data_IF_880506246395
#
_entry.id   IF_880506246395
#
_cell.length_a   1.000
_cell.length_b   1.000
_cell.length_c   1.000
_cell.angle_alpha   90.00
_cell.angle_beta   90.00
_cell.angle_gamma   90.00
#
_symmetry.space_group_name_H-M   'P 1'
#
loop_
_entity.id
_entity.type
_entity.pdbx_description
1 polymer ?
#
# COMPACT_ATOMS: atom_id res chain seq x y z
N UNK A 1 6.41 51.23 -0.74
CA UNK A 1 7.04 50.46 -0.13
C UNK A 1 6.64 49.07 -0.73
N UNK A 2 7.76 48.77 -1.08
CA UNK A 2 7.30 47.17 -2.08
C UNK A 2 7.97 46.24 -0.88
N UNK A 3 6.82 45.27 -0.52
CA UNK A 3 7.17 44.17 0.63
C UNK A 3 7.88 42.68 -0.77
N UNK A 4 9.02 42.10 -0.49
CA UNK A 4 9.42 41.62 -1.06
C UNK A 4 9.28 40.37 -0.17
N UNK A 5 8.36 38.82 -0.61
CA UNK A 5 7.83 37.82 -0.26
C UNK A 5 9.31 36.99 -0.61
N UNK A 6 9.91 36.81 -0.01
CA UNK A 6 11.49 35.91 -0.17
C UNK A 6 10.51 34.52 -0.37
N UNK A 7 10.77 33.23 -1.13
CA UNK A 7 10.80 31.95 -1.25
C UNK A 7 10.90 31.41 0.03
N UNK A 8 10.69 30.54 1.42
CA UNK A 8 11.22 29.95 2.33
C UNK A 8 11.76 28.69 1.59
N UNK A 9 12.40 28.56 1.03
CA UNK A 9 13.43 27.17 0.67
C UNK A 9 13.46 26.46 1.46
N UNK A 10 12.26 25.08 1.31
CA UNK A 10 12.42 23.96 2.55
C UNK A 10 13.47 23.12 1.57
N UNK A 11 14.65 23.03 2.76
CA UNK A 11 15.45 22.01 2.54
C UNK A 11 14.87 20.57 3.09
N UNK A 12 14.75 19.60 1.58
CA UNK A 12 14.26 18.29 2.19
C UNK A 12 15.73 17.69 2.74
N UNK A 13 15.50 17.26 4.17
CA UNK A 13 17.00 16.44 4.69
C UNK A 13 15.52 14.87 4.63
N UNK A 14 16.23 14.32 3.37
CA UNK A 14 15.91 13.07 3.36
C UNK A 14 16.97 12.03 3.80
N UNK A 15 16.60 11.57 5.18
CA UNK A 15 18.07 10.92 5.79
C UNK A 15 18.29 9.52 4.98
N UNK A 16 19.41 9.39 4.57
CA UNK A 16 19.96 8.71 3.46
C UNK A 16 19.81 7.16 4.86
N UNK A 17 19.45 6.23 4.81
CA UNK A 17 20.01 5.47 5.60
C UNK A 17 20.77 4.37 4.19
N UNK A 18 22.06 4.35 4.23
CA UNK A 18 22.96 3.84 3.78
C UNK A 18 22.54 2.08 3.71
N UNK A 19 21.92 1.72 3.52
CA UNK A 19 22.15 0.26 3.23
C UNK A 19 22.76 -0.68 2.51
N UNK A 20 24.23 -0.68 3.82
CA UNK A 20 25.03 -1.96 3.54
C UNK A 20 24.58 -3.14 4.05
N UNK A 21 24.44 -3.88 2.55
CA UNK A 21 23.96 -5.68 2.93
C UNK A 21 25.29 -5.95 3.51
N UNK A 22 25.18 -6.84 4.37
CA UNK A 22 25.86 -7.60 4.37
C UNK A 22 26.55 -8.72 3.51
N UNK A 23 27.90 -8.54 3.19
CA UNK A 23 28.41 -9.01 1.69
C UNK A 23 27.72 -10.09 1.42
N UNK A 24 26.66 -10.56 0.83
CA UNK A 24 26.29 -11.30 -0.52
C UNK A 24 26.87 -11.31 -1.50
N UNK A 25 27.95 -12.34 -1.20
CA UNK A 25 27.71 -12.86 -2.90
C UNK A 25 26.79 -12.93 -4.17
N UNK A 26 26.51 -12.08 -4.93
CA UNK A 26 25.90 -12.59 -6.14
C UNK A 26 26.17 -13.93 -6.28
N UNK A 27 25.86 -14.84 -5.94
CA UNK A 27 25.84 -16.30 -6.56
C UNK A 27 24.53 -16.08 -7.48
N UNK A 28 24.63 -16.72 -8.78
CA UNK A 28 23.77 -16.61 -9.92
C UNK A 28 22.72 -17.71 -9.38
N UNK A 29 21.72 -17.65 -8.91
CA UNK A 29 20.15 -18.46 -8.49
C UNK A 29 19.77 -18.65 -10.01
N UNK A 30 20.16 -19.40 -10.68
CA UNK A 30 18.96 -19.96 -11.31
C UNK A 30 17.82 -20.11 -10.78
N UNK A 31 16.64 -19.66 -11.48
CA UNK A 31 15.46 -19.37 -11.05
C UNK A 31 14.86 -21.32 -11.11
N UNK A 32 15.36 -21.89 -10.32
CA UNK A 32 15.01 -22.69 -9.97
C UNK A 32 13.62 -23.29 -9.47
N UNK A 33 12.41 -23.65 -10.42
CA UNK A 33 11.54 -24.08 -10.79
C UNK A 33 10.57 -24.76 -9.62
N UNK A 34 10.56 -24.42 -8.35
CA UNK A 34 9.90 -25.26 -8.16
C UNK A 34 8.65 -24.21 -7.02
N UNK A 35 7.94 -24.69 -7.70
CA UNK A 35 6.18 -24.00 -6.69
C UNK A 35 6.10 -24.71 -5.10
N UNK A 36 5.94 -23.47 -4.07
CA UNK A 36 5.74 -24.00 -2.96
C UNK A 36 4.40 -25.28 -2.91
N UNK A 37 5.08 -26.49 -2.09
CA UNK A 37 4.13 -27.56 -2.11
C UNK A 37 2.77 -26.81 -1.74
N UNK A 38 1.71 -27.31 -1.95
CA UNK A 38 0.09 -26.68 -2.44
C UNK A 38 -0.64 -27.47 -0.67
N UNK A 39 0.20 -27.52 0.15
CA UNK A 39 -0.15 -28.24 1.76
C UNK A 39 -0.21 -27.41 2.92
N UNK A 40 0.53 -26.20 3.02
CA UNK A 40 0.96 -25.38 3.82
C UNK A 40 0.23 -24.16 4.58
N UNK A 41 -0.52 -23.83 3.46
CA UNK A 41 -1.42 -22.82 3.52
C UNK A 41 -2.86 -22.52 4.42
N UNK A 42 -3.41 -22.45 5.11
CA UNK A 42 -4.74 -22.20 5.39
C UNK A 42 -5.39 -21.46 3.71
N UNK A 43 -6.41 -22.33 3.69
CA UNK A 43 -7.12 -21.86 2.69
C UNK A 43 -7.81 -20.28 3.19
N UNK A 44 -7.58 -19.47 3.31
CA UNK A 44 -8.68 -18.76 2.85
C UNK A 44 -9.50 -18.68 1.67
N UNK A 45 -10.94 -18.96 1.86
CA UNK A 45 -11.62 -19.34 1.28
C UNK A 45 -11.67 -19.20 -0.47
N UNK A 46 -11.75 -20.15 -1.48
CA UNK A 46 -11.09 -20.44 -2.83
C UNK A 46 -13.00 -19.00 -3.30
N UNK A 47 -12.23 -18.56 -3.90
CA UNK A 47 -13.79 -17.75 -4.67
C UNK A 47 -15.48 -18.01 -4.47
N UNK A 48 -15.60 -19.19 -5.20
CA UNK A 48 -16.13 -20.45 -5.34
C UNK A 48 -17.18 -20.35 -3.51
N UNK A 49 -16.05 -20.31 -2.67
CA UNK A 49 -16.82 -20.73 -1.18
C UNK A 49 -17.08 -19.62 -0.61
N UNK A 50 -16.57 -18.25 -0.97
CA UNK A 50 -16.85 -16.41 -0.46
C UNK A 50 -18.62 -16.80 -0.83
N UNK A 51 -19.37 -16.39 0.53
CA UNK A 51 -20.73 -16.16 0.42
C UNK A 51 -21.07 -15.46 -0.94
N UNK A 52 -22.11 -14.83 -1.46
CA UNK A 52 -22.60 -14.02 -2.35
C UNK A 52 -22.57 -12.77 -1.86
N UNK A 53 -22.07 -11.70 -2.56
CA UNK A 53 -21.65 -10.15 -2.31
C UNK A 53 -23.19 -9.42 -1.52
N UNK A 54 -22.93 -9.89 0.02
CA UNK A 54 -24.43 -8.66 0.30
C UNK A 54 -24.43 -7.16 -0.03
N UNK A 55 -25.03 -6.68 -1.31
CA UNK A 55 -24.95 -5.69 -1.70
C UNK A 55 -25.78 -4.78 -0.61
N UNK A 56 -26.68 -4.89 0.12
CA UNK A 56 -27.53 -4.09 0.94
C UNK A 56 -26.31 -3.17 2.10
N UNK A 57 -25.73 -4.38 2.60
CA UNK A 57 -24.11 -4.03 3.60
C UNK A 57 -23.39 -3.70 2.83
N UNK A 58 -22.82 -3.65 1.87
CA UNK A 58 -21.86 -3.13 0.72
C UNK A 58 -22.36 -1.95 0.98
N UNK A 59 -23.66 -1.12 0.44
CA UNK A 59 -23.79 0.26 -0.02
C UNK A 59 -23.98 1.10 1.74
N UNK A 60 -24.33 0.22 2.63
CA UNK A 60 -24.18 1.03 4.31
C UNK A 60 -22.84 0.98 4.33
N UNK A 61 -22.27 0.40 4.24
CA UNK A 61 -20.77 0.51 5.01
C UNK A 61 -20.02 1.49 4.15
N UNK A 62 -20.14 1.82 2.65
CA UNK A 62 -20.14 2.60 1.89
C UNK A 62 -20.64 3.85 2.54
N UNK A 63 -21.80 4.14 2.75
CA UNK A 63 -22.33 5.40 3.38
C UNK A 63 -21.67 5.89 5.11
N UNK A 64 -21.16 4.48 5.84
CA UNK A 64 -20.66 4.88 6.85
C UNK A 64 -19.36 5.31 6.69
N UNK A 65 -18.50 5.06 5.41
CA UNK A 65 -17.14 5.94 5.23
C UNK A 65 -17.60 7.27 5.06
N UNK A 66 -18.88 7.94 4.32
CA UNK A 66 -18.90 8.92 3.87
C UNK A 66 -19.47 9.77 5.22
N UNK A 67 -19.75 9.09 6.53
CA UNK A 67 -20.15 9.84 7.54
C UNK A 67 -21.84 9.86 7.11
N UNK A 68 -22.34 9.15 6.53
CA UNK A 68 -24.09 9.25 5.86
C UNK A 68 -23.95 10.57 4.91
N UNK A 69 -23.26 11.46 4.52
CA UNK A 69 -23.24 12.33 3.55
C UNK A 69 -23.61 12.02 2.41
N UNK A 70 -24.12 12.97 1.40
CA UNK A 70 -24.14 12.25 0.02
C UNK A 70 -22.46 12.67 -0.20
N UNK A 71 -21.63 10.80 -0.98
CA UNK A 71 -20.50 10.90 -1.28
C UNK A 71 -19.83 12.25 -2.60
N UNK A 72 -21.11 12.88 -3.33
CA UNK A 72 -19.73 14.06 -3.94
C UNK A 72 -19.49 13.55 -5.31
N UNK A 73 -17.71 13.85 -5.36
CA UNK A 73 -17.09 13.47 -6.44
C UNK A 73 -16.44 11.97 -5.96
N UNK A 74 -17.00 11.48 -4.82
CA UNK A 74 -16.41 9.78 -4.87
C UNK A 74 -17.28 9.18 -4.55
N UNK A 75 -18.75 9.37 -5.90
CA UNK A 75 -19.48 8.20 -5.86
C UNK A 75 -19.20 7.08 -6.54
N UNK A 76 -19.20 5.75 -5.87
CA UNK A 76 -18.98 4.77 -6.39
C UNK A 76 -19.36 4.53 -7.69
N UNK A 77 -18.96 3.92 -8.43
CA UNK A 77 -19.13 3.60 -9.73
C UNK A 77 -20.20 2.08 -9.00
N UNK A 78 -20.93 2.16 -10.09
CA UNK A 78 -21.98 1.27 -9.84
C UNK A 78 -21.68 -0.21 -10.11
N UNK A 79 -20.29 -0.56 -10.56
CA UNK A 79 -19.74 -1.49 -10.42
C UNK A 79 -19.48 -2.53 -8.55
N UNK A 80 -19.97 -3.34 -8.73
CA UNK A 80 -19.99 -4.01 -7.02
C UNK A 80 -18.68 -4.68 -7.14
N UNK A 81 -18.21 -5.13 -5.89
CA UNK A 81 -16.35 -6.12 -5.94
C UNK A 81 -17.48 -7.38 -6.07
N UNK A 82 -16.49 -8.46 -6.77
CA UNK A 82 -16.75 -9.90 -6.12
C UNK A 82 -16.65 -10.44 -5.06
N UNK A 83 -17.30 -11.50 -4.78
CA UNK A 83 -17.59 -11.83 -3.51
C UNK A 83 -16.46 -12.15 -2.70
N UNK A 84 -16.16 -12.39 -1.20
CA UNK A 84 -14.23 -12.35 -1.11
C UNK A 84 -14.04 -10.76 -0.48
N UNK A 85 -14.37 -10.03 -1.16
CA UNK A 85 -14.08 -8.52 -1.02
C UNK A 85 -13.75 -8.29 0.76
N UNK A 86 -12.51 -7.83 0.49
CA UNK A 86 -12.05 -7.30 2.40
C UNK A 86 -12.62 -5.63 2.24
N UNK A 87 -12.64 -4.84 1.32
CA UNK A 87 -13.11 -3.18 1.61
C UNK A 87 -14.78 -3.38 1.24
N UNK A 88 -15.66 -2.48 1.64
CA UNK A 88 -15.36 -1.66 2.99
C UNK A 88 -15.79 -2.82 3.69
N UNK A 89 -15.92 -3.85 4.17
CA UNK A 89 -16.75 -4.75 4.84
C UNK A 89 -15.83 -4.34 6.26
N UNK A 90 -14.46 -4.41 5.99
CA UNK A 90 -12.95 -4.52 7.29
C UNK A 90 -11.97 -3.42 6.96
N UNK A 91 -11.71 -3.01 7.67
CA UNK A 91 -10.09 -1.52 7.71
C UNK A 91 -9.05 -2.96 8.07
N UNK A 92 -8.17 -2.36 7.28
CA UNK A 92 -6.93 -2.69 7.06
C UNK A 92 -6.37 -2.15 7.75
N UNK A 93 -5.16 -2.46 8.74
CA UNK A 93 -4.14 -1.63 9.71
C UNK A 93 -2.61 -2.48 9.57
N UNK A 94 -2.13 -2.19 8.68
CA UNK A 94 -1.10 -2.49 7.98
C UNK A 94 0.72 -1.71 8.88
N UNK A 95 1.33 -2.87 8.97
CA UNK A 95 2.92 -2.29 9.42
C UNK A 95 3.57 -2.46 7.95
N UNK A 96 4.32 -1.25 7.89
CA UNK A 96 5.50 -0.86 6.35
C UNK A 96 6.79 -1.10 6.84
N UNK A 97 7.55 -2.10 5.49
CA UNK A 97 8.95 -1.32 6.05
C UNK A 97 9.63 -2.54 4.91
N UNK A 98 10.98 -3.08 5.40
CA UNK A 98 11.26 -3.64 4.60
C UNK A 98 12.47 -4.28 5.39
N UNK A 99 12.70 -6.05 5.98
CA UNK A 99 13.27 -7.14 7.07
C UNK A 99 15.06 -6.75 6.98
N UNK A 100 15.28 -5.94 5.91
CA UNK A 100 16.41 -5.91 5.87
C UNK A 100 17.26 -4.50 6.25
N UNK A 101 15.94 -3.50 6.47
CA UNK A 101 16.54 -1.74 6.69
C UNK A 101 15.14 -1.93 8.06
N UNK A 102 16.43 -1.29 9.02
CA UNK A 102 15.67 -0.90 10.23
C UNK A 102 14.95 0.81 9.68
N UNK A 103 15.74 1.54 8.99
CA UNK A 103 15.17 2.82 8.75
C UNK A 103 13.85 2.98 7.75
N UNK A 104 13.82 1.72 7.21
CA UNK A 104 12.39 1.76 5.93
C UNK A 104 11.36 1.41 6.51
N UNK A 105 11.36 1.21 8.28
CA UNK A 105 9.97 1.21 8.39
C UNK A 105 10.00 -0.06 9.61
N UNK A 106 8.60 -0.07 10.45
CA UNK A 106 8.39 -0.95 11.16
C UNK A 106 8.46 -1.97 11.57
N UNK A 107 8.48 -2.93 9.79
CA UNK A 107 8.78 -4.48 10.37
C UNK A 107 10.07 -4.51 9.91
N UNK A 108 10.96 -3.77 9.69
CA UNK A 108 13.03 -4.70 9.71
C UNK A 108 13.17 -4.07 11.33
N UNK A 109 12.31 -2.86 11.92
CA UNK A 109 13.24 -2.30 12.91
C UNK A 109 13.17 -3.08 14.63
N UNK A 110 11.73 -4.18 14.61
CA UNK A 110 12.09 -5.20 15.35
C UNK A 110 11.89 -6.41 15.08
N UNK A 111 12.06 -7.15 16.52
CA UNK A 111 11.76 -8.41 16.38
C UNK A 111 10.72 -8.86 15.82
N UNK A 112 10.60 -9.98 14.95
CA UNK A 112 9.22 -10.17 14.53
C UNK A 112 7.98 -10.54 15.83
N UNK A 113 8.91 -11.25 16.70
CA UNK A 113 7.11 -11.16 17.73
C UNK A 113 7.00 -10.09 18.35
N UNK A 114 7.78 -9.07 18.47
CA UNK A 114 7.53 -7.78 18.83
C UNK A 114 6.60 -6.86 17.77
N UNK A 115 6.98 -6.88 16.38
CA UNK A 115 6.44 -6.07 15.37
C UNK A 115 4.93 -6.50 15.46
N UNK A 116 5.00 -8.05 15.56
CA UNK A 116 3.61 -8.72 15.81
C UNK A 116 2.50 -8.31 16.41
N UNK A 117 3.15 -8.47 18.23
CA UNK A 117 2.67 -8.50 19.14
C UNK A 117 2.03 -6.52 19.22
N UNK A 118 2.69 -5.38 18.60
CA UNK A 118 2.63 -4.31 18.42
C UNK A 118 1.66 -4.22 17.42
N UNK A 119 1.35 -4.73 16.36
CA UNK A 119 0.45 -4.83 15.22
C UNK A 119 -0.76 -5.49 15.83
N UNK A 120 -0.94 -6.28 16.68
CA UNK A 120 -1.84 -6.52 17.55
C UNK A 120 -2.62 -5.47 17.95
N UNK A 121 -1.82 -4.82 19.07
CA UNK A 121 -1.93 -3.68 20.18
C UNK A 121 -2.85 -2.23 18.89
N UNK A 122 -2.35 -2.45 17.78
CA UNK A 122 -2.76 -1.03 17.10
C UNK A 122 -4.05 -1.58 16.20
N UNK A 123 -3.96 -3.03 16.08
CA UNK A 123 -5.41 -3.67 15.76
C UNK A 123 -6.49 -3.29 16.70
N UNK A 124 -6.03 -3.38 17.89
CA UNK A 124 -6.98 -3.65 19.15
C UNK A 124 -7.58 -2.35 19.39
N UNK A 125 -6.58 -1.09 19.11
CA UNK A 125 -7.16 0.32 19.40
C UNK A 125 -7.99 0.69 18.37
N UNK A 126 -7.86 0.63 16.91
CA UNK A 126 -8.58 0.77 15.84
C UNK A 126 -10.33 0.05 16.33
N UNK A 127 -10.25 -1.23 16.07
CA UNK A 127 -11.48 -1.64 17.05
C UNK A 127 -12.08 -1.30 18.51
N UNK A 128 -11.83 -0.63 19.03
CA UNK A 128 -12.16 0.01 20.02
C UNK A 128 -12.80 1.49 20.05
N UNK A 129 -11.89 2.46 19.05
CA UNK A 129 -11.99 3.50 18.58
C UNK A 129 -13.41 3.62 17.30
N UNK A 130 -13.67 1.96 16.75
CA UNK A 130 -14.74 2.09 15.63
C UNK A 130 -15.20 0.40 15.68
N UNK A 131 -15.94 -0.27 16.32
CA UNK A 131 -16.53 -1.39 16.58
C UNK A 131 -17.41 -1.87 15.75
N UNK A 132 -17.73 -1.34 15.39
CA UNK A 132 -18.62 -1.49 13.55
C UNK A 132 -18.03 -2.13 12.69
N UNK A 133 -16.20 -2.13 12.60
CA UNK A 133 -15.78 -2.31 11.62
C UNK A 133 -14.67 -3.18 11.80
N UNK A 134 -14.80 -4.58 11.60
CA UNK A 134 -13.62 -5.51 12.45
C UNK A 134 -12.57 -4.68 11.46
N UNK A 135 -11.06 -5.15 12.16
CA UNK A 135 -10.07 -5.19 11.41
C UNK A 135 -9.20 -6.35 11.03
N UNK A 136 -9.05 -5.98 9.51
CA UNK A 136 -7.61 -6.75 8.96
C UNK A 136 -6.21 -6.51 9.52
N UNK A 137 -5.81 -7.37 9.75
CA UNK A 137 -3.85 -6.72 10.30
C UNK A 137 -3.20 -7.33 8.68
N UNK A 138 -2.26 -6.70 8.43
CA UNK A 138 -1.55 -6.28 7.20
C UNK A 138 -0.29 -6.05 7.37
N UNK A 139 0.79 -6.80 7.00
CA UNK A 139 2.69 -6.57 6.64
C UNK A 139 2.75 -6.14 5.42
N UNK A 140 2.60 -4.91 4.77
CA UNK A 140 3.21 -4.29 3.65
C UNK A 140 4.35 -4.45 3.61
N UNK A 141 5.05 -5.14 2.76
CA UNK A 141 6.25 -5.39 2.46
C UNK A 141 6.96 -4.97 1.45
N UNK A 142 7.86 -4.18 1.57
CA UNK A 142 8.69 -3.56 0.51
C UNK A 142 9.81 -4.49 -0.19
N UNK A 143 8.96 -5.19 -1.25
CA UNK A 143 9.57 -6.30 -2.05
C UNK A 143 10.66 -5.66 -3.53
N UNK A 144 10.42 -4.27 -4.32
CA UNK A 144 11.34 -3.71 -4.91
C UNK A 144 11.68 -2.14 -4.39
N UNK A 145 12.88 -1.99 -3.86
CA UNK A 145 13.18 -1.25 -3.25
C UNK A 145 13.92 -0.04 -3.87
N UNK A 146 13.58 1.85 -4.55
CA UNK A 146 14.31 2.48 -4.83
C UNK A 146 15.72 2.58 -4.64
N UNK A 147 16.49 3.04 -4.73
CA UNK A 147 18.02 2.86 -4.48
C UNK A 147 18.64 4.25 -5.20
N UNK A 148 19.27 5.08 -4.14
CA UNK A 148 20.25 6.30 -4.77
C UNK A 148 21.54 6.45 -5.50
N UNK A 149 21.69 4.58 -6.38
CA UNK A 149 22.78 4.38 -7.12
C UNK A 149 21.77 3.43 -8.11
N UNK A 150 22.72 3.09 -9.40
CA UNK A 150 22.11 2.98 -10.74
C UNK A 150 21.96 1.32 -10.37
N UNK A 151 22.75 0.98 -9.60
CA UNK A 151 22.84 -0.59 -9.66
C UNK A 151 23.51 -1.61 -10.97
N UNK A 152 23.77 -1.96 -10.96
CA UNK A 152 24.22 -3.20 -12.14
C UNK A 152 23.47 -3.16 -13.22
N UNK A 153 21.87 -2.94 -13.21
CA UNK A 153 21.42 -2.90 -14.70
C UNK A 153 20.90 -1.15 -14.95
N UNK A 154 21.50 -0.43 -13.76
CA UNK A 154 21.24 1.26 -14.07
C UNK A 154 19.91 1.23 -14.12
N UNK A 155 18.85 0.42 -12.90
CA UNK A 155 17.40 1.05 -13.19
C UNK A 155 16.89 1.56 -11.23
N UNK A 156 18.11 1.50 -11.03
CA UNK A 156 18.06 2.42 -9.33
C UNK A 156 16.90 1.78 -8.54
N UNK A 157 17.14 0.53 -8.59
CA UNK A 157 16.01 -0.25 -7.85
C UNK A 157 16.95 -1.61 -7.11
N UNK A 158 16.53 -2.02 -6.25
CA UNK A 158 17.20 -3.80 -5.51
C UNK A 158 15.81 -4.12 -5.08
N UNK A 159 15.88 -5.70 -6.19
CA UNK A 159 14.83 -6.54 -5.67
C UNK A 159 15.11 -7.27 -4.86
N UNK A 160 14.02 -7.43 -3.71
CA UNK A 160 14.29 -8.22 -2.46
C UNK A 160 14.30 -9.78 -2.83
N UNK A 161 15.08 -10.60 -2.10
CA UNK A 161 15.23 -12.18 -2.77
C UNK A 161 14.20 -12.64 -2.05
N UNK A 162 13.12 -13.76 -3.02
CA UNK A 162 11.88 -14.43 -2.30
C UNK A 162 11.99 -14.79 -1.23
N UNK A 163 12.87 -15.41 -0.24
CA UNK A 163 12.56 -16.00 0.96
C UNK A 163 12.45 -14.92 1.98
N UNK A 164 12.83 -13.59 1.43
CA UNK A 164 12.17 -12.27 2.09
C UNK A 164 10.39 -12.31 1.93
N UNK A 165 9.60 -12.68 0.91
CA UNK A 165 8.57 -12.32 0.74
C UNK A 165 8.08 -14.16 1.40
N UNK A 166 8.59 -15.03 1.19
CA UNK A 166 8.46 -15.95 2.38
C UNK A 166 8.25 -16.19 3.65
N UNK A 167 8.85 -15.39 4.36
CA UNK A 167 9.49 -15.04 5.65
C UNK A 167 8.03 -13.89 5.91
N UNK A 168 7.43 -13.27 5.10
CA UNK A 168 6.59 -12.01 5.07
C UNK A 168 5.29 -12.96 5.36
N UNK A 169 5.02 -14.03 4.13
CA UNK A 169 4.01 -14.73 4.65
C UNK A 169 3.99 -15.63 5.59
N UNK A 170 4.66 -16.38 6.29
CA UNK A 170 5.07 -17.19 7.47
C UNK A 170 4.98 -16.01 8.40
N UNK A 171 5.51 -14.77 8.71
CA UNK A 171 4.80 -13.97 10.23
C UNK A 171 3.31 -13.43 9.61
N UNK A 172 3.05 -13.36 8.74
CA UNK A 172 1.32 -12.55 8.46
C UNK A 172 0.20 -14.26 8.99
N UNK A 173 0.65 -15.27 9.04
CA UNK A 173 0.29 -16.68 9.19
C UNK A 173 -0.43 -16.62 10.60
N UNK A 174 1.06 -15.98 11.29
CA UNK A 174 0.69 -16.21 13.18
C UNK A 174 -0.44 -15.17 13.94
N UNK A 175 -1.19 -14.40 12.79
CA UNK A 175 -1.85 -13.26 13.80
C UNK A 175 -3.05 -13.49 12.13
N UNK A 176 -3.09 -14.42 10.96
CA UNK A 176 -4.16 -14.13 10.32
C UNK A 176 -4.21 -12.94 9.77
N UNK A 177 -2.67 -12.28 9.02
CA UNK A 177 -2.97 -11.06 8.59
C UNK A 177 -2.84 -11.54 7.16
N UNK A 178 -3.26 -10.61 6.55
CA UNK A 178 -2.62 -10.63 4.71
C UNK A 178 -1.48 -9.76 4.54
N UNK A 179 -0.57 -9.66 3.10
CA UNK A 179 0.36 -9.47 2.98
C UNK A 179 0.10 -8.59 1.51
N UNK A 180 0.66 -7.43 1.72
CA UNK A 180 1.22 -6.50 0.82
C UNK A 180 2.44 -6.78 0.07
N UNK A 181 2.20 -6.58 -1.34
CA UNK A 181 3.91 -6.38 -2.02
C UNK A 181 3.86 -5.35 -2.58
N UNK A 182 5.20 -4.32 -2.24
CA UNK A 182 5.35 -2.90 -2.38
C UNK A 182 6.30 -2.91 -3.59
N UNK A 183 6.31 -2.29 -4.75
CA UNK A 183 7.01 -2.08 -5.53
C UNK A 183 7.55 -0.22 -5.67
N UNK A 184 8.90 0.07 -5.61
CA UNK A 184 9.56 1.17 -5.53
C UNK A 184 9.91 1.59 -6.80
N UNK A 185 9.73 1.17 -8.15
CA UNK A 185 10.20 0.73 -9.14
C UNK A 185 11.75 1.70 -9.91
N UNK A 186 11.61 2.66 -9.27
CA UNK A 186 13.31 3.42 -9.80
C UNK A 186 13.40 3.33 -11.51
N UNK A 187 13.98 3.48 -11.92
CA UNK A 187 13.93 3.83 -13.29
C UNK A 187 13.49 2.26 -14.62
N UNK A 188 12.88 1.75 -13.65
CA UNK A 188 12.41 0.26 -14.05
C UNK A 188 10.28 0.66 -14.33
N UNK A 189 10.15 -0.07 -14.35
CA UNK A 189 8.53 0.08 -14.44
C UNK A 189 7.38 -1.00 -13.97
N UNK A 190 6.19 -0.71 -13.70
CA UNK A 190 5.21 -1.46 -13.04
C UNK A 190 5.08 -2.89 -14.03
N UNK A 191 5.20 -2.64 -15.26
CA UNK A 191 5.24 -3.59 -16.41
C UNK A 191 6.44 -5.14 -16.10
N UNK A 192 8.27 -4.50 -15.82
CA UNK A 192 8.91 -5.41 -15.23
C UNK A 192 8.73 -5.99 -14.23
N UNK A 193 8.13 -5.40 -13.38
CA UNK A 193 8.02 -5.53 -11.66
C UNK A 193 7.36 -6.62 -11.20
N UNK A 194 5.64 -6.02 -11.86
CA UNK A 194 4.78 -7.23 -11.47
C UNK A 194 4.68 -8.62 -11.84
N UNK A 195 4.82 -9.18 -13.04
CA UNK A 195 5.12 -10.33 -13.82
C UNK A 195 5.94 -10.90 -12.44
N UNK A 196 6.70 -10.63 -12.17
CA UNK A 196 8.18 -11.39 -11.83
C UNK A 196 7.41 -11.75 -10.31
N UNK A 197 6.34 -11.24 -9.33
CA UNK A 197 5.28 -11.63 -8.44
C UNK A 197 4.08 -12.57 -8.37
N UNK A 198 3.96 -12.94 -9.85
CA UNK A 198 2.71 -13.69 -10.16
C UNK A 198 2.53 -14.55 -8.97
N UNK A 199 3.61 -15.67 -9.01
CA UNK A 199 3.79 -16.51 -7.76
C UNK A 199 3.05 -16.23 -6.30
N UNK A 200 3.48 -15.30 -5.89
CA UNK A 200 3.15 -14.88 -4.82
C UNK A 200 1.90 -14.13 -4.86
N UNK A 201 1.18 -13.30 -5.96
CA UNK A 201 -0.31 -13.10 -6.33
C UNK A 201 -1.18 -13.54 -6.60
N UNK A 202 -0.90 -14.71 -6.94
CA UNK A 202 -1.73 -15.87 -7.12
C UNK A 202 -2.32 -16.47 -5.82
N UNK A 203 -1.66 -16.42 -4.88
CA UNK A 203 -2.31 -16.74 -3.30
C UNK A 203 -3.25 -15.46 -2.90
N UNK A 204 -4.50 -16.49 -2.22
CA UNK A 204 -5.62 -15.21 -2.04
C UNK A 204 -5.78 -13.97 -0.99
N UNK A 205 -4.26 -13.77 0.11
CA UNK A 205 -4.16 -13.50 0.93
C UNK A 205 -3.09 -12.57 0.59
N UNK A 206 -2.47 -12.30 -0.81
CA UNK A 206 -1.49 -11.64 -1.15
C UNK A 206 -2.35 -10.50 -2.07
N UNK A 207 -1.97 -9.13 -1.59
CA UNK A 207 -2.28 -7.73 -2.49
C UNK A 207 -0.82 -7.53 -3.14
N UNK A 208 -1.61 -6.06 -3.70
CA UNK A 208 -0.23 -5.38 -4.13
C UNK A 208 0.31 -4.26 -4.45
N UNK A 209 0.97 -2.90 -3.62
CA UNK A 209 1.27 -1.83 -3.77
C UNK A 209 2.24 -1.34 -4.79
N UNK A 210 1.92 0.16 -5.26
CA UNK A 210 2.96 0.35 -6.11
C UNK A 210 3.46 2.35 -4.80
N UNK A 211 4.64 2.47 -5.62
CA UNK A 211 4.47 3.80 -4.91
C UNK A 211 5.13 4.43 -6.20
N UNK A 212 4.31 5.81 -6.40
CA UNK A 212 5.06 7.36 -7.46
C UNK A 212 6.29 7.58 -6.99
N UNK A 213 6.35 7.63 -5.63
CA UNK A 213 7.44 9.09 -5.00
C UNK A 213 8.28 8.57 -6.03
N UNK A 214 8.67 7.29 -6.55
CA UNK A 214 10.05 6.42 -6.35
C UNK A 214 9.80 6.05 -8.17
N UNK A 215 8.71 6.34 -9.01
CA UNK A 215 8.87 6.16 -9.96
C UNK A 215 9.60 7.50 -10.87
N UNK A 216 10.99 6.68 -11.54
CA UNK A 216 11.93 8.14 -12.17
C UNK A 216 11.62 7.88 -13.77
N UNK A 217 11.65 9.34 -13.86
CA UNK A 217 11.84 10.01 -15.83
C UNK A 217 13.08 10.48 -16.02
N UNK A 218 13.34 10.25 -17.26
CA UNK A 218 14.78 10.80 -17.74
C UNK A 218 15.93 10.66 -16.63
N UNK A 219 16.95 11.66 -16.55
CA UNK A 219 17.92 11.66 -15.44
C UNK A 219 17.59 11.59 -14.22
N UNK A 220 16.42 11.37 -13.39
CA UNK A 220 16.26 11.85 -12.25
C UNK A 220 16.60 10.06 -11.06
N UNK A 221 17.15 10.63 -10.17
CA UNK A 221 17.98 9.86 -9.32
C UNK A 221 16.74 9.55 -8.15
N UNK A 222 16.30 8.34 -8.04
CA UNK A 222 15.33 8.04 -6.37
C UNK A 222 15.65 8.79 -5.02
N UNK A 223 14.58 9.58 -4.40
CA UNK A 223 14.93 10.38 -3.45
C UNK A 223 15.46 12.07 -3.66
N UNK A 224 15.70 12.51 -4.77
CA UNK A 224 16.22 13.38 -5.11
C UNK A 224 14.83 14.46 -5.78
N UNK A 225 13.73 13.70 -5.96
CA UNK A 225 12.93 14.53 -6.52
C UNK A 225 11.52 13.53 -6.01
N UNK A 226 10.32 14.24 -6.35
CA UNK A 226 9.39 13.11 -6.36
C UNK A 226 9.04 12.79 -7.43
N UNK A 227 8.68 11.32 -7.48
CA UNK A 227 8.59 10.92 -8.85
C UNK A 227 7.08 10.67 -9.59
N UNK A 228 6.78 10.04 -10.24
CA UNK A 228 5.56 10.59 -10.76
C UNK A 228 5.19 8.75 -11.75
N UNK A 229 3.73 8.14 -11.09
CA UNK A 229 3.42 7.53 -12.41
C UNK A 229 1.88 8.08 -13.04
N UNK A 230 1.80 7.22 -14.11
CA UNK A 230 0.19 8.36 -15.14
C UNK A 230 -0.77 6.59 -14.61
N UNK A 231 -2.54 6.98 -14.76
CA UNK A 231 -3.52 6.39 -14.96
C UNK A 231 -3.06 5.41 -15.53
N UNK A 232 -2.23 4.97 -16.77
CA UNK A 232 -1.76 4.10 -17.43
C UNK A 232 -1.15 2.69 -16.59
N UNK A 233 -0.28 3.30 -15.67
CA UNK A 233 0.47 2.63 -14.96
C UNK A 233 -0.64 1.76 -14.29
N UNK A 234 -1.33 2.58 -13.21
CA UNK A 234 -2.31 2.04 -12.58
C UNK A 234 -3.16 1.05 -13.57
N UNK A 235 -3.62 1.33 -14.60
CA UNK A 235 -4.68 0.66 -15.11
C UNK A 235 -3.86 -0.76 -15.38
N UNK A 236 -2.63 -0.54 -15.58
CA UNK A 236 -1.74 -1.96 -16.41
C UNK A 236 -1.47 -2.81 -14.86
N UNK A 237 -1.05 -2.31 -13.92
CA UNK A 237 -1.22 -3.02 -12.41
C UNK A 237 -2.84 -3.34 -12.24
N UNK A 238 -4.04 -2.58 -12.12
CA UNK A 238 -4.99 -3.51 -12.03
C UNK A 238 -5.70 -4.23 -13.02
N UNK A 239 -5.23 -4.49 -14.01
CA UNK A 239 -5.65 -5.08 -14.96
C UNK A 239 -4.94 -6.70 -15.15
N UNK A 240 -3.65 -6.27 -14.71
CA UNK A 240 -3.18 -7.71 -14.22
C UNK A 240 -3.26 -8.20 -13.35
N UNK A 241 -3.80 -7.75 -11.87
CA UNK A 241 -4.22 -8.31 -11.04
C UNK A 241 -5.77 -8.43 -11.36
N UNK A 242 -6.81 -8.31 -12.10
CA UNK A 242 -8.08 -8.42 -12.90
C UNK A 242 -7.67 -9.95 -13.00
N UNK A 243 -6.61 -10.10 -13.66
CA UNK A 243 -6.37 -11.13 -14.75
C UNK A 243 -6.33 -12.35 -13.79
N UNK A 244 -5.33 -12.27 -13.28
CA UNK A 244 -5.08 -13.16 -12.16
C UNK A 244 -5.91 -13.81 -10.94
N UNK A 245 -6.86 -12.69 -10.56
CA UNK A 245 -8.10 -13.43 -9.91
C UNK A 245 -8.64 -14.31 -10.97
N UNK A 246 -9.13 -13.50 -12.21
CA UNK A 246 -10.01 -14.79 -12.91
C UNK A 246 -9.41 -16.22 -12.90
N UNK A 247 -7.86 -15.61 -13.27
CA UNK A 247 -7.03 -16.91 -13.70
C UNK A 247 -6.92 -18.26 -12.65
N UNK A 248 -7.04 -17.51 -11.36
CA UNK A 248 -6.68 -18.28 -10.14
C UNK A 248 -7.55 -18.46 -9.46
N UNK A 249 -9.01 -17.91 -9.78
CA UNK A 249 -9.98 -17.84 -9.00
C UNK A 249 -10.42 -17.02 -7.63
N UNK A 250 -9.57 -16.17 -7.43
CA UNK A 250 -9.25 -15.79 -5.99
C UNK A 250 -10.13 -14.82 -5.93
N UNK A 251 -10.31 -14.18 -4.07
CA UNK A 251 -11.05 -13.10 -4.09
C UNK A 251 -10.56 -12.36 -4.39
N UNK A 252 -11.34 -10.81 -4.69
CA UNK A 252 -10.52 -9.36 -5.20
C UNK A 252 -9.37 -9.40 -4.51
N UNK A 253 -8.13 -8.84 -5.14
CA UNK A 253 -6.94 -8.13 -5.14
C UNK A 253 -7.61 -6.30 -4.72
N UNK A 254 -6.80 -6.31 -3.44
CA UNK A 254 -6.08 -4.60 -3.26
C UNK A 254 -5.12 -3.83 -3.38
N UNK A 255 -5.31 -3.01 -4.41
CA UNK A 255 -4.02 -2.05 -4.38
C UNK A 255 -4.10 -1.15 -4.28
N UNK A 256 -2.55 -1.04 -3.45
CA UNK A 256 -2.30 0.51 -2.79
C UNK A 256 -1.63 1.22 -3.70
N UNK A 257 -1.92 2.86 -3.66
CA UNK A 257 -1.19 3.69 -4.72
C UNK A 257 -0.86 4.93 -3.60
N UNK A 258 0.11 4.75 -3.14
CA UNK A 258 0.67 6.02 -2.37
C UNK A 258 0.98 7.23 -2.84
N UNK A 259 0.48 8.29 -2.11
CA UNK A 259 0.23 9.75 -2.66
C UNK A 259 0.18 10.54 -1.87
N UNK A 260 0.96 11.90 -1.92
CA UNK A 260 1.19 13.02 -0.97
C UNK A 260 0.86 14.08 -1.71
N UNK A 261 1.53 14.26 -2.95
CA UNK A 261 1.05 15.02 -3.20
C UNK A 261 0.14 14.92 -4.82
N UNK A 262 -0.51 15.89 -5.34
CA UNK A 262 -1.01 15.89 -6.74
C UNK A 262 -0.44 15.27 -8.04
N UNK A 263 0.68 15.86 -8.31
CA UNK A 263 1.62 15.34 -9.11
C UNK A 263 2.22 14.11 -8.70
N UNK A 264 2.42 13.13 -8.24
CA UNK A 264 2.45 11.70 -8.16
C UNK A 264 1.77 10.90 -9.05
N UNK A 265 0.58 11.18 -9.73
CA UNK A 265 -0.61 10.41 -10.01
C UNK A 265 -1.08 11.30 -11.37
N UNK A 266 -0.91 11.32 -12.54
CA UNK A 266 -1.44 12.28 -13.47
C UNK A 266 -2.65 11.27 -13.91
N UNK A 267 -3.79 11.92 -14.80
CA UNK A 267 -4.84 11.45 -15.65
C UNK A 267 -5.40 10.41 -14.49
N UNK A 268 -5.97 10.69 -13.19
CA UNK A 268 -6.32 10.14 -12.22
C UNK A 268 -7.91 9.67 -12.75
N UNK A 269 -8.75 10.61 -13.33
CA UNK A 269 -9.95 10.38 -13.83
C UNK A 269 -9.78 9.08 -14.81
N UNK A 270 -9.04 8.54 -15.55
CA UNK A 270 -8.88 7.64 -16.60
C UNK A 270 -8.57 6.07 -16.66
N UNK A 271 -8.49 6.13 -15.20
CA UNK A 271 -8.44 5.23 -13.80
C UNK A 271 -9.62 3.91 -14.16
N UNK A 272 -9.46 3.12 -14.29
CA UNK A 272 -10.35 2.23 -14.98
C UNK A 272 -10.40 1.09 -13.20
N UNK A 273 -11.80 1.09 -13.15
CA UNK A 273 -12.44 0.26 -11.91
C UNK A 273 -12.66 -1.22 -12.30
N UNK A 274 -12.08 -2.47 -11.61
CA UNK A 274 -12.33 -3.52 -12.09
C UNK A 274 -13.15 -4.28 -10.82
N UNK A 275 -14.57 -5.00 -10.79
CA UNK A 275 -15.00 -5.79 -9.43
C UNK A 275 -13.77 -6.24 -8.85
N UNK A 276 -13.07 -7.23 -9.48
CA UNK A 276 -11.42 -8.06 -9.10
C UNK A 276 -10.34 -7.17 -8.49
N UNK A 277 -10.50 -5.82 -8.46
CA UNK A 277 -9.13 -4.79 -8.19
C UNK A 277 -10.43 -3.87 -6.98
N UNK A 278 -9.51 -3.71 -5.69
CA UNK A 278 -10.30 -2.56 -4.90
C UNK A 278 -9.21 -1.87 -4.80
N UNK A 279 -9.34 -0.80 -5.70
CA UNK A 279 -8.35 0.64 -5.18
C UNK A 279 -8.39 1.51 -4.17
N UNK A 280 -6.60 1.73 -3.37
CA UNK A 280 -6.85 2.24 -2.40
C UNK A 280 -5.69 3.14 -2.69
N UNK A 281 -5.98 4.49 -2.54
CA UNK A 281 -5.20 6.03 -2.30
C UNK A 281 -4.90 5.77 -1.38
N UNK A 282 -3.93 5.86 -1.01
CA UNK A 282 -2.89 6.06 0.38
C UNK A 282 -2.48 7.30 0.58
N UNK A 283 -3.09 8.24 1.40
CA UNK A 283 -2.07 9.72 1.80
C UNK A 283 -0.66 9.10 2.47
N UNK A 284 0.31 8.97 1.91
CA UNK A 284 1.74 9.02 2.66
C UNK A 284 2.33 9.95 3.20
N UNK A 285 2.08 11.04 3.31
CA UNK A 285 2.71 12.14 3.61
C UNK A 285 2.90 12.27 4.92
N UNK A 286 4.26 12.86 5.76
CA UNK A 286 4.09 13.02 6.75
C UNK A 286 4.57 14.15 7.67
N UNK A 287 4.47 14.25 8.79
CA UNK A 287 4.32 15.79 9.48
C UNK A 287 3.13 15.72 10.10
N UNK A 288 2.95 17.15 10.74
CA UNK A 288 2.16 17.58 11.63
C UNK A 288 0.68 17.30 11.34
N UNK A 289 -0.25 17.14 12.04
CA UNK A 289 -1.76 16.80 11.64
C UNK A 289 -2.48 18.18 11.18
N UNK A 290 -2.08 19.18 10.66
CA UNK A 290 -2.55 19.76 9.84
C UNK A 290 -2.15 19.99 8.51
N UNK A 291 -0.83 19.55 8.40
CA UNK A 291 -0.13 19.45 7.10
C UNK A 291 -0.80 18.08 6.71
N UNK A 292 -0.87 16.94 6.83
CA UNK A 292 -1.33 15.65 6.89
C UNK A 292 -2.82 15.71 6.33
N UNK A 293 -4.17 16.07 7.13
CA UNK A 293 -5.03 16.72 6.78
C UNK A 293 -4.95 17.15 4.92
N UNK A 294 -4.00 18.28 5.14
CA UNK A 294 -4.46 19.12 3.87
C UNK A 294 -3.60 18.25 2.98
N UNK A 295 -2.46 17.36 3.05
CA UNK A 295 -2.32 16.42 1.61
C UNK A 295 -3.56 15.93 1.78
N UNK A 296 -4.01 15.04 2.48
CA UNK A 296 -4.91 13.99 2.56
C UNK A 296 -6.56 14.79 1.40
N UNK A 297 -6.51 15.80 1.91
CA UNK A 297 -7.76 16.49 1.25
C UNK A 297 -7.40 17.19 -0.38
N UNK A 298 -5.77 17.58 -0.76
CA UNK A 298 -5.28 17.93 -2.23
C UNK A 298 -5.61 16.63 -2.73
N UNK A 299 -4.75 15.16 -1.99
CA UNK A 299 -3.98 14.47 -3.46
C UNK A 299 -4.92 13.08 -2.81
N UNK A 300 -6.31 13.32 -2.19
CA UNK A 300 -6.80 11.87 -2.15
C UNK A 300 -8.27 12.31 -2.54
N UNK A 301 -8.92 13.39 -1.54
CA UNK A 301 -10.46 13.82 -1.28
C UNK A 301 -10.47 14.45 -2.57
N UNK A 302 -9.58 15.69 -3.08
CA UNK A 302 -10.27 16.23 -4.02
C UNK A 302 -9.60 15.40 -5.57
N UNK A 303 -8.85 14.31 -5.50
CA UNK A 303 -8.95 13.65 -6.62
C UNK A 303 -9.48 11.98 -6.24
N UNK A 304 -10.49 11.58 -6.20
CA UNK A 304 -10.99 10.45 -5.82
C UNK A 304 -11.15 9.72 -6.93
N UNK A 305 -10.39 8.30 -6.16
CA UNK A 305 -10.67 7.28 -7.03
C UNK A 305 -11.82 5.74 -6.77
N UNK A 306 -11.45 5.40 -5.59
CA UNK A 306 -11.97 4.17 -5.03
C UNK A 306 -12.54 4.18 -3.88
N UNK A 307 -11.21 3.99 -3.45
CA UNK A 307 -10.82 3.86 -1.38
C UNK A 307 -9.85 5.15 -0.98
N UNK A 308 -9.94 5.33 0.11
CA UNK A 308 -8.93 6.24 0.71
C UNK A 308 -7.89 5.50 2.00
N UNK A 309 -6.88 5.87 2.25
CA UNK A 309 -5.76 5.30 3.31
C UNK A 309 -5.24 6.69 3.58
N UNK A 310 -4.36 6.09 4.58
CA UNK A 310 -4.00 7.06 5.57
C UNK A 310 -2.85 6.50 6.15
N UNK A 311 -1.74 7.16 5.98
CA UNK A 311 -0.44 6.37 6.43
C UNK A 311 0.08 7.05 7.71
N UNK A 312 0.33 6.65 8.72
CA UNK A 312 0.80 7.49 10.60
C UNK A 312 2.13 7.05 10.61
N UNK A 313 3.13 7.96 10.88
CA UNK A 313 4.68 7.45 10.88
C UNK A 313 5.11 8.13 12.17
N UNK A 314 5.51 7.35 12.82
CA UNK A 314 5.68 6.96 14.62
C UNK A 314 7.13 7.87 14.68
N UNK A 315 7.60 8.36 14.30
CA UNK A 315 8.76 9.27 14.57
C UNK A 315 8.71 10.45 13.43
N UNK A 316 8.31 10.55 12.78
CA UNK A 316 8.10 11.64 11.76
C UNK A 316 6.35 12.49 11.79
N UNK A 317 5.59 11.59 12.06
CA UNK A 317 4.40 12.97 12.54
C UNK A 317 4.76 13.22 14.32
N UNK A 318 5.37 14.31 14.40
CA UNK A 318 5.22 15.25 15.19
C UNK A 318 4.46 16.69 15.11
N UNK A 319 4.41 17.14 16.50
CA UNK A 319 4.45 16.72 18.09
C UNK A 319 4.00 15.10 18.61
N UNK A 320 2.61 15.32 17.82
CA UNK A 320 1.94 14.11 18.01
C UNK A 320 1.31 13.21 17.15
N UNK A 321 1.16 11.63 17.10
CA UNK A 321 1.03 10.72 15.97
C UNK A 321 -0.87 10.89 16.44
N UNK A 322 -1.47 11.12 14.90
CA UNK A 322 -3.00 11.22 15.39
C UNK A 322 -3.56 10.14 16.05
N UNK A 323 -4.29 10.25 16.81
CA UNK A 323 -4.79 8.78 16.90
C UNK A 323 -5.91 8.32 16.06
N UNK A 324 -6.29 6.90 16.55
CA UNK A 324 -7.43 6.57 15.57
C UNK A 324 -9.02 7.41 15.58
N UNK A 325 -9.25 7.82 16.47
CA UNK A 325 -10.57 8.66 16.59
C UNK A 325 -10.35 9.95 15.77
N UNK A 326 -9.22 10.41 15.83
CA UNK A 326 -9.50 11.54 14.95
C UNK A 326 -9.06 11.47 13.27
N UNK A 327 -8.09 10.03 13.25
CA UNK A 327 -8.36 9.71 11.86
C UNK A 327 -9.51 9.53 11.03
N UNK A 328 -10.61 8.61 11.90
CA UNK A 328 -11.92 8.73 11.85
C UNK A 328 -12.82 9.43 11.13
N UNK A 329 -12.62 10.52 11.93
CA UNK A 329 -13.28 11.99 11.43
C UNK A 329 -12.72 12.89 9.92
N UNK A 330 -11.79 12.22 9.40
CA UNK A 330 -11.48 12.48 7.84
C UNK A 330 -12.26 11.94 7.10
N UNK A 331 -12.91 12.78 6.25
CA UNK A 331 -13.60 12.60 4.65
C UNK A 331 -13.27 12.24 3.56
N UNK A 332 -13.05 11.57 3.09
CA UNK A 332 -14.01 9.75 3.40
C UNK A 332 -13.45 9.11 4.73
N UNK A 333 -14.14 8.34 5.10
CA UNK A 333 -13.03 7.91 6.41
C UNK A 333 -12.08 6.54 5.55
N UNK A 334 -10.87 7.29 6.02
CA UNK A 334 -9.84 5.56 5.45
C UNK A 334 -10.26 4.10 5.93
N UNK A 335 -9.95 3.87 4.72
CA UNK A 335 -10.58 1.86 5.59
C UNK A 335 -9.38 1.35 5.14
N UNK A 336 -7.89 1.64 4.84
CA UNK A 336 -6.25 1.43 4.85
C UNK A 336 -5.87 2.55 5.58
N UNK A 337 -5.04 1.81 6.72
CA UNK A 337 -4.15 2.47 7.62
C UNK A 337 -2.82 1.77 7.50
N UNK A 338 -1.65 2.65 7.15
CA UNK A 338 -0.54 2.24 7.07
C UNK A 338 0.44 2.98 8.48
N UNK A 339 1.12 1.89 9.34
CA UNK A 339 2.27 2.39 9.98
C UNK A 339 3.52 2.27 9.63
N UNK A 340 4.46 3.18 9.77
CA UNK A 340 5.84 3.26 9.55
C UNK A 340 6.71 3.14 10.23
#
# INVERSE_FOLDING_TARGET
>A
MKNLLTPLSFLFFIFFSNCKAPGANADKGELADTLPKKDTIPALANAQDAPKLDTTLYNQKLREIFHNKRPGAWMPDTSYPLAGAILPFKRVVAYYGNFYSKGMGILGKLSPDTMLAKLQEEVKKWEEADSLTPVQPALHYITVTAQGKAGKDKKYRLRMPFSQIDKALELAKKINAIVFLDVQVGHSDVKQEIPLLEKYLSLPNVHFGIDPEFAMHGEKVPSTVIGTMDATDVNYVSGYLADLVKKYNLPPKILIVHRFTTGMLTNYKQISKHPEVQIVVNMDGFGIPAKKINSYKLAVVNQPIQFAGFKLFYKQDQPNLMQPSEVLKLYPKPVYIQYQ
#
